data_IF_227946930078
#
_entry.id   IF_227946930078
#
_cell.length_a   1.000
_cell.length_b   1.000
_cell.length_c   1.000
_cell.angle_alpha   90.00
_cell.angle_beta   90.00
_cell.angle_gamma   90.00
#
_symmetry.space_group_name_H-M   'P 1'
#
loop_
_entity.id
_entity.type
_entity.pdbx_description
1 polymer ?
#
# COMPACT_ATOMS: atom_id res chain seq x y z
N UNK A 1 35.64 39.36 6.70
CA UNK A 1 34.44 38.61 7.89
C UNK A 1 33.54 38.37 6.78
N UNK A 2 33.47 38.16 5.95
CA UNK A 2 32.25 37.93 4.91
C UNK A 2 32.56 36.47 4.13
N UNK A 3 33.95 35.72 3.73
CA UNK A 3 34.03 34.91 3.31
C UNK A 3 33.29 33.55 4.17
N UNK A 4 34.03 33.77 5.91
CA UNK A 4 33.84 32.60 6.90
C UNK A 4 32.09 32.13 6.78
N UNK A 5 31.42 33.28 6.74
CA UNK A 5 29.96 33.74 6.61
C UNK A 5 29.48 32.67 5.63
N UNK A 6 29.88 33.15 4.49
CA UNK A 6 29.54 32.33 3.15
C UNK A 6 30.18 31.04 2.77
N UNK A 7 31.05 30.12 3.62
CA UNK A 7 31.58 28.84 3.55
C UNK A 7 30.40 28.07 4.72
N UNK A 8 30.35 29.19 6.01
CA UNK A 8 29.18 28.53 7.29
C UNK A 8 27.94 28.32 6.51
N UNK A 9 27.78 29.20 5.96
CA UNK A 9 26.02 28.80 5.23
C UNK A 9 26.27 27.89 4.28
N UNK A 10 26.96 27.78 2.97
CA UNK A 10 27.01 26.73 2.45
C UNK A 10 26.91 25.21 2.95
N UNK A 11 27.89 24.95 4.11
CA UNK A 11 27.55 23.91 5.10
C UNK A 11 26.42 23.56 5.38
N UNK A 12 25.87 24.35 6.25
CA UNK A 12 24.58 24.28 6.39
C UNK A 12 23.73 23.94 5.65
N UNK A 13 23.34 24.47 4.73
CA UNK A 13 22.33 23.82 2.90
C UNK A 13 23.29 22.54 3.09
N UNK A 14 24.51 22.28 2.32
CA UNK A 14 24.55 20.88 2.19
C UNK A 14 24.20 19.95 3.61
N UNK A 15 24.51 20.34 4.29
CA UNK A 15 24.61 19.48 5.20
C UNK A 15 22.40 19.20 5.58
N UNK A 16 21.55 20.13 5.39
CA UNK A 16 20.17 19.93 4.99
C UNK A 16 19.37 18.85 4.07
N UNK A 17 20.39 19.09 2.86
CA UNK A 17 20.19 18.19 1.95
C UNK A 17 20.72 16.93 1.92
N UNK A 18 21.90 16.85 2.48
CA UNK A 18 21.79 15.63 2.88
C UNK A 18 21.22 14.46 4.12
N UNK A 19 20.16 15.21 5.01
CA UNK A 19 19.01 15.25 6.21
C UNK A 19 17.87 14.89 5.07
N UNK A 20 17.38 15.44 4.07
CA UNK A 20 16.63 14.77 2.83
C UNK A 20 16.71 13.37 2.16
N UNK A 21 18.05 12.57 3.01
CA UNK A 21 17.49 11.17 2.53
C UNK A 21 16.50 10.40 3.25
N UNK A 22 15.67 10.20 2.77
CA UNK A 22 14.28 10.38 2.95
C UNK A 22 14.03 8.94 3.66
N UNK A 23 13.38 9.21 4.99
CA UNK A 23 12.78 7.83 6.27
C UNK A 23 11.94 6.74 5.51
N UNK A 24 12.16 6.20 4.41
CA UNK A 24 11.70 5.02 4.12
C UNK A 24 12.10 3.97 4.78
N UNK A 25 11.30 2.98 5.57
CA UNK A 25 12.33 2.50 6.76
C UNK A 25 12.61 1.51 5.35
N UNK A 26 13.29 0.36 6.10
CA UNK A 26 13.79 -0.94 5.14
C UNK A 26 12.61 -2.09 5.23
N UNK A 27 11.90 -1.63 4.01
CA UNK A 27 11.53 -2.90 3.24
C UNK A 27 9.83 -2.63 3.29
N UNK A 28 9.05 -2.68 3.21
CA UNK A 28 7.68 -2.74 2.28
C UNK A 28 6.83 -2.13 3.30
N UNK A 29 6.10 -0.63 3.15
CA UNK A 29 5.27 0.18 3.99
C UNK A 29 4.00 -0.55 3.57
N UNK A 30 3.11 -0.72 4.55
CA UNK A 30 1.56 -1.47 4.19
C UNK A 30 0.91 -0.25 4.86
N UNK A 31 0.24 0.19 4.35
CA UNK A 31 -1.18 1.16 5.01
C UNK A 31 -2.23 0.62 4.66
N UNK A 32 -3.26 0.29 5.63
CA UNK A 32 -4.48 -0.88 6.11
C UNK A 32 -5.37 0.78 6.27
N UNK A 33 -5.92 0.59 6.20
CA UNK A 33 -7.64 1.75 6.38
C UNK A 33 -8.75 0.24 6.89
N UNK A 34 -9.02 0.88 8.33
CA UNK A 34 -9.24 0.25 8.89
C UNK A 34 -10.66 0.23 10.23
N UNK A 35 -11.86 0.37 10.27
CA UNK A 35 -12.49 0.36 11.73
C UNK A 35 -12.41 -0.67 12.96
N UNK A 36 -11.77 -1.77 12.30
CA UNK A 36 -11.51 -2.89 13.10
C UNK A 36 -11.09 -3.01 14.46
N UNK A 37 -11.80 -3.52 15.33
CA UNK A 37 -11.28 -3.63 16.73
C UNK A 37 -9.92 -3.39 16.83
N UNK A 38 -9.12 -2.81 18.07
CA UNK A 38 -7.70 -2.56 17.81
C UNK A 38 -7.02 -4.32 18.15
N UNK A 39 -7.66 -4.91 18.56
CA UNK A 39 -6.82 -6.41 19.17
C UNK A 39 -6.87 -6.57 18.00
N UNK A 40 -7.76 -6.78 16.62
CA UNK A 40 -7.99 -7.19 15.37
C UNK A 40 -6.95 -6.21 14.45
N UNK A 41 -6.67 -4.99 14.94
CA UNK A 41 -5.37 -4.47 14.38
C UNK A 41 -4.50 -4.80 14.24
N UNK A 42 -3.95 -4.93 15.86
CA UNK A 42 -2.74 -4.98 16.56
C UNK A 42 -2.04 -6.74 15.70
N UNK A 43 -3.40 -7.87 15.58
CA UNK A 43 -2.76 -8.87 15.28
C UNK A 43 -2.52 -8.71 13.03
N UNK A 44 -3.02 -8.04 12.91
CA UNK A 44 -3.02 -8.34 11.39
C UNK A 44 -1.34 -7.06 10.90
N UNK A 45 -0.85 -6.27 11.93
CA UNK A 45 -0.05 -5.60 12.21
C UNK A 45 0.91 -6.62 12.51
N UNK A 46 1.60 -7.21 13.36
CA UNK A 46 2.41 -7.92 14.09
C UNK A 46 2.55 -9.62 12.24
N UNK A 47 1.05 -9.71 11.95
CA UNK A 47 1.41 -10.33 10.75
C UNK A 47 2.27 -9.86 9.66
N UNK A 48 1.85 -8.93 9.30
CA UNK A 48 2.40 -7.90 8.24
C UNK A 48 3.56 -7.39 8.32
N UNK A 49 3.94 -6.99 9.49
CA UNK A 49 5.85 -6.72 10.10
C UNK A 49 6.61 -7.73 9.86
N UNK A 50 5.99 -8.89 9.39
CA UNK A 50 7.08 -10.52 9.54
C UNK A 50 7.83 -10.35 7.86
N UNK A 51 7.03 -9.80 7.19
CA UNK A 51 7.31 -9.39 5.29
C UNK A 51 7.41 -7.97 5.23
N UNK A 52 6.76 -7.00 6.26
CA UNK A 52 6.72 -5.57 5.45
C UNK A 52 7.73 -4.75 6.39
N UNK A 53 7.78 -3.76 5.98
CA UNK A 53 9.00 -2.73 7.00
C UNK A 53 8.24 -1.87 7.93
N UNK A 54 7.35 -1.56 7.52
CA UNK A 54 6.26 -0.79 8.60
C UNK A 54 4.90 -1.33 8.22
N UNK A 55 3.76 -0.92 9.22
CA UNK A 55 2.53 -1.24 8.97
C UNK A 55 1.83 0.28 9.85
N UNK A 56 1.31 0.73 8.86
CA UNK A 56 0.50 1.97 9.37
C UNK A 56 -0.97 1.61 9.13
N UNK A 57 -1.88 1.77 10.35
CA UNK A 57 -3.75 1.58 10.32
C UNK A 57 -4.28 2.36 10.59
N UNK A 58 -4.66 3.23 9.82
CA UNK A 58 -5.63 4.34 9.86
C UNK A 58 -7.35 4.28 10.04
N UNK A 59 -7.94 4.84 10.79
CA UNK A 59 -9.43 4.89 10.78
C UNK A 59 -9.87 5.05 8.85
N UNK A 60 -10.81 4.37 8.81
CA UNK A 60 -11.60 4.35 7.45
C UNK A 60 -12.16 5.94 6.71
N UNK A 61 -11.35 6.88 6.64
CA UNK A 61 -11.69 8.04 6.12
C UNK A 61 -11.26 8.46 4.77
N UNK A 62 -11.92 8.69 4.11
CA UNK A 62 -11.28 9.14 2.59
C UNK A 62 -10.20 10.45 2.43
N UNK A 63 -10.54 11.33 3.53
CA UNK A 63 -9.55 12.46 3.41
C UNK A 63 -8.14 12.17 3.90
N UNK A 64 -8.06 10.92 4.60
CA UNK A 64 -7.07 10.63 5.26
C UNK A 64 -6.20 9.77 3.94
N UNK A 65 -7.09 9.11 3.04
CA UNK A 65 -6.03 8.04 2.05
C UNK A 65 -5.76 9.09 0.99
N UNK A 66 -6.79 10.26 1.18
CA UNK A 66 -6.45 10.80 -0.42
C UNK A 66 -4.77 12.10 0.60
N UNK A 67 -4.65 12.18 1.61
CA UNK A 67 -3.52 12.40 2.28
C UNK A 67 -2.24 11.59 1.93
N UNK A 68 -2.45 10.30 2.24
CA UNK A 68 -1.29 9.35 2.20
C UNK A 68 -0.90 8.92 0.81
N UNK A 69 -1.94 8.98 -0.26
CA UNK A 69 -1.70 8.92 -1.34
C UNK A 69 -1.08 10.02 -2.28
N UNK A 70 -1.44 11.42 -1.72
CA UNK A 70 -0.57 12.76 -2.32
C UNK A 70 0.93 12.66 -1.54
N UNK A 71 0.92 12.28 -0.55
CA UNK A 71 2.27 12.26 0.09
C UNK A 71 3.24 11.11 -0.52
N UNK A 72 3.10 10.38 -1.17
CA UNK A 72 3.49 9.26 -1.85
C UNK A 72 3.91 8.34 -0.65
N UNK A 73 2.81 8.23 0.58
CA UNK A 73 3.42 7.44 1.43
C UNK A 73 3.20 6.01 1.21
N UNK A 74 3.32 4.76 1.81
CA UNK A 74 2.85 3.25 1.34
C UNK A 74 2.93 2.87 0.08
N UNK A 75 3.51 1.35 -0.02
CA UNK A 75 3.81 0.77 -1.17
C UNK A 75 2.63 -0.09 -1.52
N UNK A 76 1.76 -0.38 -0.68
CA UNK A 76 0.63 -1.09 -0.16
C UNK A 76 -0.85 -1.01 0.24
N UNK A 77 -1.96 -0.30 -0.62
CA UNK A 77 -3.02 -0.11 0.05
C UNK A 77 -4.02 -0.85 0.43
N UNK A 78 -4.27 -1.28 1.28
CA UNK A 78 -5.79 -1.63 1.80
C UNK A 78 -6.46 -1.36 2.16
N UNK A 79 -8.00 -0.67 2.21
CA UNK A 79 -8.96 0.18 2.15
C UNK A 79 -10.37 -0.95 1.79
N UNK A 80 -11.07 -0.41 2.87
CA UNK A 80 -12.74 -0.69 2.76
C UNK A 80 -12.66 -0.55 1.07
N UNK A 81 -13.96 -1.72 0.60
CA UNK A 81 -14.06 -1.46 -0.92
C UNK A 81 -14.86 -0.57 -1.32
N UNK A 82 -15.57 -0.04 -0.46
CA UNK A 82 -16.92 1.12 -0.97
C UNK A 82 -15.82 2.33 -1.16
N UNK A 83 -14.44 2.39 -0.04
CA UNK A 83 -13.89 3.58 -0.05
C UNK A 83 -12.47 4.05 -1.20
N UNK A 84 -12.66 2.54 -1.65
CA UNK A 84 -11.90 2.36 -2.92
C UNK A 84 -12.73 2.51 -4.12
N UNK A 85 -13.97 2.20 -4.79
CA UNK A 85 -14.73 2.96 -5.54
C UNK A 85 -14.51 4.29 -5.81
N UNK A 86 -14.64 5.48 -4.97
CA UNK A 86 -14.34 6.80 -5.31
C UNK A 86 -12.99 6.94 -5.81
N UNK A 87 -12.16 5.95 -6.15
CA UNK A 87 -10.56 6.25 -6.52
C UNK A 87 -10.40 5.36 -7.39
N UNK A 88 -11.25 4.63 -8.20
CA UNK A 88 -11.23 3.85 -8.88
C UNK A 88 -10.51 3.60 -10.12
N UNK A 89 -9.66 4.41 -10.60
CA UNK A 89 -8.93 5.16 -11.88
C UNK A 89 -7.28 4.02 -11.88
N UNK A 90 -7.49 2.98 -13.08
CA UNK A 90 -6.46 2.32 -12.58
C UNK A 90 -5.35 2.91 -13.73
N UNK A 91 -5.00 4.22 -13.91
CA UNK A 91 -4.19 5.04 -14.35
C UNK A 91 -3.09 5.47 -13.10
N UNK A 92 -3.93 5.40 -11.50
CA UNK A 92 -2.91 5.66 -10.82
C UNK A 92 -2.25 4.42 -10.03
N UNK A 93 -2.79 3.23 -10.60
CA UNK A 93 -2.00 1.85 -9.77
C UNK A 93 -1.56 1.38 -10.49
N UNK A 94 -0.48 0.49 -10.07
CA UNK A 94 0.31 -0.36 -11.02
C UNK A 94 -0.23 -1.70 -11.02
N UNK A 95 0.20 -2.29 -12.88
CA UNK A 95 -0.62 -3.57 -13.19
C UNK A 95 -0.04 -4.67 -12.05
N UNK A 96 -1.22 -5.43 -11.76
CA UNK A 96 -0.93 -6.87 -10.64
C UNK A 96 -0.42 -7.63 -11.50
N UNK A 97 0.62 -7.65 -12.26
CA UNK A 97 1.13 -8.53 -13.03
C UNK A 97 1.95 -9.34 -12.02
N UNK A 98 1.23 -11.19 -12.10
CA UNK A 98 2.01 -12.24 -11.66
C UNK A 98 1.15 -12.45 -10.28
N UNK A 99 -0.32 -12.45 -10.17
CA UNK A 99 -0.89 -12.44 -9.36
C UNK A 99 -1.32 -14.17 -10.36
N UNK A 100 -1.51 -14.75 -9.39
CA UNK A 100 -1.86 -16.11 -10.40
C UNK A 100 -3.28 -16.47 -11.45
N UNK A 101 -3.33 -16.99 -12.66
CA UNK A 101 -3.51 -16.88 -13.83
C UNK A 101 -5.34 -17.13 -13.40
N UNK A 102 -5.94 -17.98 -12.40
CA UNK A 102 -6.70 -17.83 -12.59
C UNK A 102 -7.84 -17.03 -11.52
N UNK A 103 -7.06 -15.80 -11.20
CA UNK A 103 -7.42 -14.88 -10.67
C UNK A 103 -8.19 -13.84 -10.82
N UNK A 104 -9.76 -13.73 -10.93
CA UNK A 104 -10.04 -12.70 -11.33
C UNK A 104 -10.54 -11.65 -10.16
N UNK A 105 -10.88 -10.49 -11.16
CA UNK A 105 -11.07 -9.22 -9.97
C UNK A 105 -12.11 -8.31 -10.81
N UNK A 106 -13.05 -7.77 -9.84
CA UNK A 106 -13.59 -6.89 -10.63
C UNK A 106 -12.93 -5.49 -11.20
N UNK A 107 -11.82 -5.30 -10.78
CA UNK A 107 -11.16 -4.01 -11.01
C UNK A 107 -10.21 -4.76 -12.13
N UNK A 108 -10.35 -4.70 -13.32
CA UNK A 108 -9.73 -4.91 -14.34
C UNK A 108 -9.97 -3.81 -15.84
N UNK A 109 -9.05 -3.46 -16.04
CA UNK A 109 -9.12 -2.45 -17.88
C UNK A 109 -8.66 -3.43 -18.90
N UNK A 110 -9.45 -3.26 -19.74
CA UNK A 110 -9.28 -4.22 -21.17
C UNK A 110 -8.40 -3.12 -22.18
N UNK A 111 -7.35 -3.66 -22.64
CA UNK A 111 -6.72 -3.17 -23.49
C UNK A 111 -7.59 -2.65 -25.27
N UNK A 112 -8.26 -1.80 -25.89
CA UNK A 112 -8.71 -1.91 -26.96
C UNK A 112 -8.45 -2.45 -27.42
N UNK A 113 -7.08 -2.26 -28.20
CA UNK A 113 -6.60 -2.57 -29.48
C UNK A 113 -6.12 -4.38 -29.42
N UNK A 114 -5.54 -4.54 -28.19
CA UNK A 114 -5.26 -6.18 -27.70
C UNK A 114 -5.58 -7.11 -27.56
N UNK A 115 -7.25 -6.97 -26.41
CA UNK A 115 -8.25 -7.57 -25.53
C UNK A 115 -7.62 -7.80 -24.53
N UNK A 116 -6.11 -7.62 -24.08
CA UNK A 116 -5.78 -7.84 -23.14
C UNK A 116 -6.26 -7.04 -21.45
N UNK A 117 -6.47 -8.12 -20.73
CA UNK A 117 -7.14 -7.52 -19.41
C UNK A 117 -5.83 -7.12 -18.57
N UNK A 118 -5.85 -6.23 -17.71
CA UNK A 118 -5.16 -6.02 -16.59
C UNK A 118 -5.59 -5.73 -15.37
N UNK A 119 -5.05 -6.47 -14.17
CA UNK A 119 -5.72 -6.24 -13.21
C UNK A 119 -5.26 -5.40 -12.26
N UNK A 120 -5.61 -4.17 -11.62
CA UNK A 120 -4.40 -3.13 -10.99
C UNK A 120 -5.06 -2.96 -9.59
N UNK A 121 -6.68 -3.80 -9.38
CA UNK A 121 -6.57 -3.62 -7.82
C UNK A 121 -7.76 -5.36 -7.88
N UNK A 122 -6.94 -5.82 -6.58
CA UNK A 122 -8.00 -7.09 -5.62
C UNK A 122 -8.59 -6.71 -4.48
N UNK A 123 -10.23 -7.22 -5.12
CA UNK A 123 -10.83 -8.07 -3.78
C UNK A 123 -10.28 -8.65 -2.89
N UNK A 124 -10.48 -8.33 -1.72
CA UNK A 124 -9.99 -9.32 -0.46
C UNK A 124 -11.67 -9.18 0.41
N UNK A 125 -12.44 -10.80 0.05
CA UNK A 125 -13.60 -10.68 0.15
C UNK A 125 -13.60 -10.87 1.94
N UNK A 126 -14.56 -10.31 2.22
CA UNK A 126 -14.81 -10.65 4.22
C UNK A 126 -14.83 -12.26 4.46
N UNK A 127 -14.69 -12.51 5.40
CA UNK A 127 -14.29 -13.91 5.88
C UNK A 127 -13.08 -13.98 6.97
N UNK A 128 -13.25 -15.23 7.38
CA UNK A 128 -11.73 -15.29 8.00
C UNK A 128 -10.12 -15.05 6.99
N UNK A 129 -9.19 -15.09 7.65
CA UNK A 129 -7.98 -14.47 6.51
C UNK A 129 -6.67 -15.11 7.59
N UNK A 130 -6.00 -15.49 6.52
CA UNK A 130 -4.66 -15.97 7.56
C UNK A 130 -3.40 -15.13 6.90
N UNK A 131 -2.39 -14.45 7.73
CA UNK A 131 -1.57 -14.23 7.13
C UNK A 131 -0.38 -14.25 7.91
N UNK A 132 0.72 -14.79 7.53
CA UNK A 132 1.65 -15.62 8.37
C UNK A 132 1.39 -15.98 9.49
N UNK A 133 0.95 -17.33 9.26
CA UNK A 133 0.32 -17.86 10.86
C UNK A 133 -0.97 -17.52 12.01
N UNK A 134 -1.07 -15.99 11.85
CA UNK A 134 -2.24 -15.61 12.35
C UNK A 134 -3.26 -15.79 11.45
N UNK A 135 -4.36 -15.65 12.40
CA UNK A 135 -5.94 -15.99 12.02
C UNK A 135 -6.56 -14.50 12.73
N UNK A 136 -7.44 -13.66 11.49
CA UNK A 136 -8.51 -12.85 11.99
C UNK A 136 -9.83 -12.78 10.75
N UNK A 137 -10.68 -11.82 11.31
CA UNK A 137 -12.09 -11.67 10.91
C UNK A 137 -11.78 -10.60 9.98
N UNK A 138 -11.62 -10.28 8.48
CA UNK A 138 -12.48 -9.25 7.76
C UNK A 138 -14.32 -9.36 7.79
N UNK A 139 -14.97 -8.43 8.53
CA UNK A 139 -16.26 -8.01 8.60
C UNK A 139 -16.84 -7.46 7.48
N UNK A 140 -15.70 -7.30 6.27
CA UNK A 140 -16.18 -6.17 4.75
C UNK A 140 -15.49 -6.81 4.09
N UNK A 141 -15.16 -6.54 2.80
CA UNK A 141 -14.87 -6.71 1.60
C UNK A 141 -13.66 -5.77 1.81
N UNK A 142 -12.90 -5.82 1.08
CA UNK A 142 -11.60 -5.00 1.40
C UNK A 142 -10.75 -4.59 -0.64
N UNK A 143 -10.14 -3.65 -0.82
CA UNK A 143 -9.77 -4.06 -2.11
C UNK A 143 -7.99 -3.32 -1.78
N UNK A 144 -7.28 -4.03 -2.55
CA UNK A 144 -5.72 -3.77 -2.14
C UNK A 144 -5.47 -3.95 -3.22
N UNK A 145 -4.45 -2.81 -3.62
CA UNK A 145 -3.70 -1.72 -4.85
C UNK A 145 -2.32 -1.15 -4.24
N UNK A 146 -2.07 -1.08 -5.67
CA UNK A 146 -0.16 -0.89 -5.36
C UNK A 146 -0.41 0.54 -5.74
N UNK A 147 0.23 1.83 -5.90
CA UNK A 147 -0.04 2.76 -6.00
C UNK A 147 1.19 3.14 -7.37
N UNK A 148 0.94 3.84 -8.24
CA UNK A 148 1.88 4.01 -9.79
C UNK A 148 3.19 4.60 -9.06
N UNK A 149 3.51 5.04 -8.02
CA UNK A 149 4.36 5.54 -7.37
C UNK A 149 5.29 4.94 -6.50
N UNK A 150 4.81 3.29 -6.05
CA UNK A 150 5.26 2.45 -5.29
C UNK A 150 7.14 2.08 -6.02
N UNK A 151 7.69 1.48 -4.63
CA UNK A 151 8.81 0.88 -5.18
C UNK A 151 9.07 -0.79 -5.05
N UNK A 152 7.82 -0.87 -3.99
CA UNK A 152 8.29 -2.52 -3.50
C UNK A 152 6.76 -3.30 -3.50
N UNK A 153 7.20 -3.36 -5.12
CA UNK A 153 5.86 -4.37 -6.29
C UNK A 153 6.19 -5.37 -5.88
N UNK A 154 7.52 -5.82 -5.63
CA UNK A 154 7.38 -7.76 -5.65
C UNK A 154 6.29 -8.25 -4.35
N UNK A 155 7.28 -7.53 -3.39
CA UNK A 155 6.67 -7.51 -1.95
C UNK A 155 5.45 -7.16 -1.85
N UNK A 156 4.85 -6.44 -2.20
CA UNK A 156 3.26 -5.80 -2.50
C UNK A 156 2.15 -6.77 -3.16
N UNK A 157 3.05 -7.54 -3.77
CA UNK A 157 2.47 -8.49 -5.14
C UNK A 157 2.00 -9.86 -3.86
N UNK A 158 3.23 -10.31 -3.38
CA UNK A 158 3.34 -11.84 -2.62
C UNK A 158 2.16 -11.55 -1.40
N UNK A 159 2.12 -10.13 -0.93
CA UNK A 159 1.53 -9.37 0.62
C UNK A 159 -0.66 -9.40 -0.17
N UNK A 160 -0.36 -9.07 -0.82
CA UNK A 160 -2.22 -9.31 -1.76
C UNK A 160 -2.19 -10.96 -2.40
N UNK A 161 -1.02 -11.53 -2.60
CA UNK A 161 -1.52 -12.97 -2.80
C UNK A 161 -1.82 -13.57 -2.06
N UNK A 162 -1.00 -13.48 -0.51
CA UNK A 162 -1.49 -14.44 0.45
C UNK A 162 -3.23 -13.61 1.21
N UNK A 163 -3.68 -12.90 0.83
CA UNK A 163 -4.90 -12.04 2.02
C UNK A 163 -5.99 -12.47 0.86
N UNK A 164 -5.20 -12.68 -0.43
CA UNK A 164 -6.22 -13.29 -1.74
C UNK A 164 -6.94 -15.01 -1.71
N UNK A 165 -5.69 -15.71 -0.75
CA UNK A 165 -5.96 -17.08 -1.12
C UNK A 165 -7.61 -17.35 -0.39
N UNK A 166 -7.84 -18.27 -0.94
CA UNK A 166 -9.03 -19.03 -0.60
C UNK A 166 -8.85 -20.29 0.27
N UNK A 167 -9.33 -19.80 1.70
CA UNK A 167 -9.02 -21.09 2.50
C UNK A 167 -10.31 -20.82 3.52
#
# INVERSE_FOLDING_TARGET
MTKRIRTALCVIVSVLFLASCSSRPDGMHVILFSDMQAGVQEKIKKAAEQNAGKVDIFPAFQEKLLTEITAHEGDVFIVPEDMFQAYDDPENFQPLNGLPPEKTSPYTTVNKKTGEKTIYAVQIEKGKKQLNGYSFQLNRDMAAFIPVYAEKTEEALQLISQLTEAR
#
